data_IF_029848997693
#
_entry.id   IF_029848997693
#
_cell.length_a   1.000
_cell.length_b   1.000
_cell.length_c   1.000
_cell.angle_alpha   90.00
_cell.angle_beta   90.00
_cell.angle_gamma   90.00
#
_symmetry.space_group_name_H-M   'P 1'
#
loop_
_entity.id
_entity.type
_entity.pdbx_description
1 polymer ?
2 non-polymer ?
3 water ?
#
# COMPACT_ATOMS: atom_id res chain seq x y z
N UNK A 26 -7.15 21.37 -2.69
CA UNK A 26 -6.41 20.43 -3.58
C UNK A 26 -5.48 19.57 -2.71
N UNK A 27 -4.19 19.63 -3.00
CA UNK A 27 -3.19 18.85 -2.32
C UNK A 27 -2.63 19.50 -1.07
N UNK A 28 -2.64 18.80 0.06
CA UNK A 28 -2.02 19.46 1.21
C UNK A 28 -0.56 19.81 0.91
N UNK A 29 -0.09 20.92 1.46
CA UNK A 29 1.27 21.39 1.27
C UNK A 29 2.28 20.31 1.68
N UNK A 30 1.99 19.57 2.74
CA UNK A 30 2.96 18.55 3.23
C UNK A 30 3.20 17.47 2.18
N UNK A 31 2.18 17.19 1.38
CA UNK A 31 2.28 16.20 0.32
C UNK A 31 3.17 16.71 -0.82
N UNK A 32 2.99 17.96 -1.20
CA UNK A 32 3.78 18.55 -2.24
C UNK A 32 5.25 18.57 -1.81
N UNK A 33 5.47 18.96 -0.58
CA UNK A 33 6.81 18.99 -0.04
C UNK A 33 7.44 17.59 0.02
N UNK A 34 6.69 16.59 0.49
CA UNK A 34 7.13 15.21 0.56
C UNK A 34 7.53 14.67 -0.84
N UNK A 35 6.68 14.90 -1.84
CA UNK A 35 6.98 14.47 -3.23
C UNK A 35 8.23 15.19 -3.78
N UNK A 36 8.34 16.50 -3.51
CA UNK A 36 9.53 17.27 -3.92
C UNK A 36 10.78 16.74 -3.25
N UNK A 37 10.67 16.38 -1.97
CA UNK A 37 11.85 15.85 -1.27
C UNK A 37 12.29 14.54 -1.88
N UNK A 38 11.34 13.64 -2.14
CA UNK A 38 11.69 12.37 -2.77
C UNK A 38 12.22 12.49 -4.21
N UNK A 39 11.67 13.44 -4.96
CA UNK A 39 12.00 13.63 -6.35
C UNK A 39 13.25 14.45 -6.54
N UNK A 40 13.54 15.28 -5.54
CA UNK A 40 14.72 16.13 -5.51
C UNK A 40 16.01 15.35 -5.30
N UNK A 41 17.10 16.06 -5.04
CA UNK A 41 18.43 15.46 -4.93
C UNK A 41 19.15 15.72 -3.62
N UNK A 42 18.40 16.16 -2.62
CA UNK A 42 18.96 16.48 -1.31
C UNK A 42 18.31 15.62 -0.23
N UNK A 43 19.06 14.65 0.35
CA UNK A 43 18.55 13.75 1.37
C UNK A 43 17.98 14.48 2.58
N UNK A 44 18.62 15.56 3.02
CA UNK A 44 18.11 16.35 4.17
C UNK A 44 16.74 16.94 4.02
N UNK A 45 16.30 17.11 2.76
CA UNK A 45 14.95 17.66 2.45
C UNK A 45 13.89 16.70 2.90
N UNK A 46 14.19 15.40 2.95
CA UNK A 46 13.20 14.47 3.41
C UNK A 46 13.07 14.53 4.95
N UNK A 47 14.21 14.34 5.62
CA UNK A 47 14.28 14.36 7.05
C UNK A 47 13.76 15.63 7.70
N UNK A 48 13.99 16.77 7.07
CA UNK A 48 13.57 18.04 7.64
C UNK A 48 12.03 18.21 7.73
N UNK A 49 11.28 17.37 7.02
CA UNK A 49 9.80 17.45 7.05
C UNK A 49 9.21 16.74 8.30
N UNK A 50 10.06 16.00 9.01
CA UNK A 50 9.67 15.22 10.16
C UNK A 50 10.00 15.86 11.49
N UNK A 51 9.21 15.48 12.51
CA UNK A 51 9.46 15.89 13.88
C UNK A 51 10.69 15.08 14.36
N UNK A 52 11.24 15.45 15.49
CA UNK A 52 12.48 14.82 16.05
C UNK A 52 12.30 13.34 16.32
N UNK A 53 11.06 12.96 16.66
CA UNK A 53 10.64 11.59 16.93
C UNK A 53 9.92 10.92 15.72
N UNK A 54 10.06 11.47 14.52
CA UNK A 54 9.41 10.89 13.36
C UNK A 54 9.91 9.49 12.99
N UNK A 55 8.99 8.68 12.50
CA UNK A 55 9.27 7.30 12.08
C UNK A 55 8.90 7.15 10.60
N UNK A 56 9.66 6.32 9.92
CA UNK A 56 9.47 6.09 8.48
C UNK A 56 9.58 4.57 8.33
N UNK A 57 8.54 3.98 7.75
CA UNK A 57 8.50 2.55 7.46
C UNK A 57 8.16 2.33 5.99
N UNK A 58 9.01 1.58 5.30
CA UNK A 58 8.79 1.18 3.91
C UNK A 58 8.35 -0.26 4.04
N UNK A 59 7.08 -0.55 3.75
CA UNK A 59 6.58 -1.88 3.92
C UNK A 59 7.01 -2.85 2.77
N UNK A 60 7.39 -2.35 1.60
CA UNK A 60 7.80 -3.24 0.55
C UNK A 60 9.16 -3.87 0.88
N UNK A 61 10.08 -3.05 1.36
CA UNK A 61 11.46 -3.48 1.72
C UNK A 61 11.56 -3.96 3.15
N UNK A 62 10.64 -3.49 4.00
CA UNK A 62 10.61 -3.89 5.40
C UNK A 62 11.60 -3.08 6.20
N UNK A 63 11.83 -1.82 5.82
CA UNK A 63 12.82 -0.98 6.51
C UNK A 63 12.17 0.05 7.42
N UNK A 64 12.66 0.16 8.65
CA UNK A 64 12.16 1.19 9.56
C UNK A 64 13.26 2.16 9.98
N UNK A 66 14.14 5.77 12.22
CA UNK A 66 13.70 6.63 13.37
C UNK A 66 14.55 7.89 13.48
N UNK A 67 13.92 9.05 13.53
CA UNK A 67 14.66 10.31 13.63
C UNK A 67 15.03 10.92 12.26
N UNK A 68 15.30 12.23 12.25
CA UNK A 68 15.56 12.95 11.02
C UNK A 68 16.77 12.44 10.21
N UNK A 69 17.86 12.11 10.89
CA UNK A 69 19.09 11.66 10.29
C UNK A 69 18.89 10.32 9.60
N UNK A 70 18.30 9.35 10.29
CA UNK A 70 18.03 8.06 9.62
C UNK A 70 17.08 8.25 8.43
N UNK A 71 16.07 9.09 8.58
CA UNK A 71 15.15 9.31 7.46
C UNK A 71 15.86 9.89 6.20
N UNK A 72 16.67 10.93 6.40
CA UNK A 72 17.45 11.54 5.34
C UNK A 72 18.39 10.50 4.74
N UNK A 73 18.97 9.68 5.61
CA UNK A 73 19.84 8.58 5.18
C UNK A 73 19.11 7.59 4.31
N UNK A 74 17.78 7.45 4.48
CA UNK A 74 17.01 6.51 3.65
C UNK A 74 16.88 6.99 2.20
N UNK A 75 16.71 8.30 2.05
CA UNK A 75 16.66 8.93 0.74
C UNK A 75 18.03 8.77 0.12
N UNK A 76 19.08 9.03 0.90
CA UNK A 76 20.47 8.85 0.40
C UNK A 76 20.70 7.44 -0.09
N UNK A 77 20.31 6.43 0.71
CA UNK A 77 20.49 5.02 0.33
C UNK A 77 19.66 4.63 -0.88
N UNK A 78 18.47 5.17 -0.97
CA UNK A 78 17.63 4.88 -2.07
C UNK A 78 18.32 5.42 -3.30
N UNK A 79 18.83 6.65 -3.25
CA UNK A 79 19.49 7.21 -4.47
C UNK A 79 20.76 6.45 -4.83
N UNK A 80 21.42 5.89 -3.83
CA UNK A 80 22.64 5.11 -4.07
C UNK A 80 22.33 3.91 -4.95
N UNK A 82 19.17 3.44 -6.72
CA UNK A 82 18.19 3.71 -7.78
C UNK A 82 18.38 5.10 -8.36
N UNK A 83 18.58 5.18 -9.68
CA UNK A 83 18.78 6.46 -10.34
C UNK A 83 17.46 7.11 -10.66
N UNK A 84 17.45 8.43 -10.71
CA UNK A 84 16.28 9.20 -11.15
C UNK A 84 14.98 8.84 -10.43
N UNK A 85 15.04 8.69 -9.13
CA UNK A 85 13.85 8.35 -8.40
C UNK A 85 12.87 9.50 -8.54
N UNK A 86 11.60 9.20 -8.73
CA UNK A 86 10.60 10.24 -8.75
C UNK A 86 9.32 9.68 -8.16
N UNK A 87 8.60 10.54 -7.47
CA UNK A 87 7.32 10.19 -6.89
C UNK A 87 6.35 11.29 -7.35
N UNK A 88 5.26 10.92 -8.01
CA UNK A 88 4.27 11.83 -8.56
C UNK A 88 2.95 11.58 -7.86
N UNK A 89 2.22 12.65 -7.56
CA UNK A 89 0.96 12.51 -6.82
C UNK A 89 -0.21 12.28 -7.74
N UNK A 90 -0.93 11.19 -7.54
CA UNK A 90 -2.14 11.00 -8.34
C UNK A 90 -3.23 11.74 -7.58
N UNK A 91 -3.32 11.49 -6.28
CA UNK A 91 -4.27 12.26 -5.45
C UNK A 91 -3.92 12.10 -3.98
N UNK A 92 -4.35 13.05 -3.18
CA UNK A 92 -4.12 13.03 -1.75
C UNK A 92 -5.29 13.68 -1.00
N UNK A 93 -5.51 13.29 0.23
CA UNK A 93 -6.59 13.83 1.06
C UNK A 93 -6.19 13.75 2.50
N UNK A 94 -6.69 14.71 3.26
CA UNK A 94 -6.40 14.77 4.68
C UNK A 94 -7.65 14.62 5.54
N UNK A 95 -7.50 13.96 6.67
CA UNK A 95 -8.57 13.87 7.64
C UNK A 95 -7.88 14.17 8.93
N UNK A 96 -8.01 15.44 9.38
CA UNK A 96 -7.39 15.91 10.58
C UNK A 96 -5.87 15.81 10.47
N UNK A 97 -5.27 15.05 11.36
CA UNK A 97 -3.82 14.89 11.34
C UNK A 97 -3.37 13.63 10.59
N UNK A 98 -4.26 13.06 9.77
CA UNK A 98 -3.88 11.89 8.92
C UNK A 98 -3.95 12.33 7.51
N UNK A 99 -2.96 11.93 6.69
CA UNK A 99 -2.98 12.30 5.30
C UNK A 99 -2.78 11.05 4.50
N UNK A 100 -3.54 10.87 3.41
CA UNK A 100 -3.36 9.69 2.56
C UNK A 100 -2.88 10.14 1.19
N UNK A 101 -1.93 9.42 0.62
CA UNK A 101 -1.45 9.81 -0.66
C UNK A 101 -1.44 8.64 -1.62
N UNK A 102 -1.99 8.85 -2.82
CA UNK A 102 -1.94 7.87 -3.91
C UNK A 102 -0.91 8.47 -4.84
N UNK A 103 0.11 7.70 -5.12
CA UNK A 103 1.24 8.17 -5.85
C UNK A 103 1.76 7.10 -6.78
N UNK A 104 2.62 7.50 -7.71
CA UNK A 104 3.33 6.57 -8.60
C UNK A 104 4.82 6.73 -8.29
N UNK A 105 5.46 5.62 -7.94
CA UNK A 105 6.84 5.62 -7.56
C UNK A 105 7.66 5.09 -8.74
N UNK A 106 8.55 5.89 -9.29
CA UNK A 106 9.37 5.42 -10.44
C UNK A 106 10.86 5.58 -10.22
N UNK A 107 11.64 5.00 -11.13
CA UNK A 107 13.07 5.06 -11.05
C UNK A 107 13.68 3.97 -11.90
N UNK A 108 15.00 3.88 -11.83
CA UNK A 108 15.80 2.87 -12.55
C UNK A 108 16.86 2.30 -11.62
N UNK A 109 16.64 1.07 -11.17
CA UNK A 109 17.62 0.36 -10.33
C UNK A 109 18.91 0.31 -11.14
N UNK A 110 20.01 0.71 -10.53
CA UNK A 110 21.29 0.69 -11.26
C UNK A 110 21.62 -0.71 -11.80
N UNK A 111 21.94 -0.80 -13.08
CA UNK A 111 22.30 -2.09 -13.74
C UNK A 111 21.09 -2.84 -14.33
N UNK A 112 19.88 -2.43 -13.94
CA UNK A 112 18.69 -3.11 -14.36
C UNK A 112 18.42 -2.86 -15.83
N UNK A 113 17.86 -3.86 -16.56
CA UNK A 113 17.61 -3.65 -17.97
C UNK A 113 16.60 -2.54 -18.25
N UNK A 114 15.61 -2.36 -17.37
CA UNK A 114 14.58 -1.38 -17.63
C UNK A 114 14.15 -0.63 -16.36
N UNK A 115 13.50 0.54 -16.54
CA UNK A 115 12.99 1.32 -15.37
C UNK A 115 11.69 0.73 -14.87
N UNK A 116 11.11 1.33 -13.81
CA UNK A 116 9.86 0.87 -13.27
C UNK A 116 9.00 2.10 -12.91
N UNK A 117 7.71 1.88 -12.80
CA UNK A 117 6.77 2.92 -12.31
C UNK A 117 5.65 2.10 -11.68
N UNK A 118 5.48 2.17 -10.36
CA UNK A 118 4.49 1.33 -9.68
C UNK A 118 3.57 2.19 -8.80
N UNK A 119 2.30 1.75 -8.62
CA UNK A 119 1.38 2.47 -7.74
C UNK A 119 1.79 2.29 -6.27
N UNK A 121 0.88 3.72 -2.00
CA UNK A 121 0.05 4.49 -1.09
C UNK A 121 0.88 4.82 0.07
N UNK A 122 0.83 6.11 0.45
CA UNK A 122 1.59 6.57 1.56
C UNK A 122 0.65 7.18 2.59
N UNK A 123 0.79 6.71 3.82
CA UNK A 123 -0.04 7.20 4.95
C UNK A 123 0.84 8.03 5.92
N UNK A 124 0.44 9.26 6.12
CA UNK A 124 1.16 10.15 6.98
C UNK A 124 0.31 10.55 8.15
N UNK A 125 0.96 10.67 9.30
CA UNK A 125 0.36 11.24 10.48
C UNK A 125 1.16 12.51 10.67
N UNK A 126 0.46 13.63 10.92
CA UNK A 126 1.15 14.88 11.16
C UNK A 126 0.89 15.47 12.57
N UNK A 127 1.73 16.42 12.95
CA UNK A 127 1.63 17.20 14.21
C UNK A 127 2.00 18.61 13.80
N UNK A 128 1.03 19.52 13.80
CA UNK A 128 1.35 20.84 13.32
C UNK A 128 1.76 20.71 11.86
N UNK A 129 2.90 21.30 11.47
CA UNK A 129 3.39 21.26 10.10
C UNK A 129 4.33 20.07 9.79
N UNK A 130 4.70 19.30 10.79
CA UNK A 130 5.64 18.18 10.63
C UNK A 130 5.03 16.80 10.52
N UNK A 131 5.79 15.88 9.93
CA UNK A 131 5.32 14.51 9.82
C UNK A 131 5.85 13.74 11.03
N UNK A 132 4.98 12.99 11.70
CA UNK A 132 5.43 12.15 12.82
C UNK A 132 5.56 10.68 12.41
N UNK A 133 4.82 10.27 11.38
CA UNK A 133 4.82 8.89 10.85
C UNK A 133 4.54 8.84 9.36
N UNK A 134 5.38 8.09 8.64
CA UNK A 134 5.20 7.87 7.22
C UNK A 134 5.27 6.35 7.02
N UNK A 135 4.24 5.80 6.38
CA UNK A 135 4.23 4.37 5.96
C UNK A 135 3.97 4.33 4.48
N UNK A 136 4.87 3.63 3.78
CA UNK A 136 4.79 3.46 2.32
C UNK A 136 4.41 2.04 1.99
N UNK A 137 3.34 1.88 1.21
CA UNK A 137 2.86 0.57 0.80
C UNK A 137 2.92 0.40 -0.73
N UNK A 138 3.69 -0.58 -1.20
CA UNK A 138 3.78 -0.89 -2.63
C UNK A 138 4.30 -2.33 -2.73
N UNK A 139 4.29 -2.90 -3.93
CA UNK A 139 4.79 -4.25 -4.06
C UNK A 139 6.17 -4.29 -4.70
N UNK A 140 7.13 -4.78 -3.94
CA UNK A 140 8.48 -4.92 -4.48
C UNK A 140 8.49 -5.85 -5.73
N UNK A 141 7.64 -6.87 -5.74
CA UNK A 141 7.58 -7.81 -6.88
C UNK A 141 7.35 -7.08 -8.19
N UNK A 142 6.54 -6.04 -8.16
CA UNK A 142 6.24 -5.24 -9.35
C UNK A 142 7.43 -4.43 -9.82
N UNK A 143 8.17 -3.89 -8.87
CA UNK A 143 9.37 -3.12 -9.14
C UNK A 143 10.40 -4.00 -9.86
N UNK A 144 10.62 -5.16 -9.30
CA UNK A 144 11.59 -6.12 -9.87
C UNK A 144 11.18 -6.65 -11.26
N UNK A 145 9.91 -7.00 -11.39
CA UNK A 145 9.38 -7.52 -12.62
C UNK A 145 9.45 -6.49 -13.72
N UNK A 146 9.08 -5.24 -13.42
CA UNK A 146 9.13 -4.21 -14.45
C UNK A 146 10.56 -3.88 -14.86
N UNK A 147 11.48 -4.02 -13.90
CA UNK A 147 12.89 -3.70 -14.08
C UNK A 147 13.65 -4.79 -14.89
N UNK A 148 12.97 -5.92 -15.14
CA UNK A 148 13.59 -7.06 -15.85
C UNK A 148 14.60 -7.76 -14.97
N UNK A 149 14.41 -7.70 -13.66
CA UNK A 149 15.31 -8.38 -12.72
C UNK A 149 14.73 -9.69 -12.17
N UNK A 150 15.58 -10.64 -11.74
CA UNK A 150 14.99 -11.85 -11.15
C UNK A 150 14.10 -11.47 -9.97
N UNK A 151 13.07 -12.27 -9.72
CA UNK A 151 12.14 -12.04 -8.62
C UNK A 151 12.81 -12.10 -7.27
N UNK A 152 13.91 -12.86 -7.16
CA UNK A 152 14.65 -13.00 -5.89
C UNK A 152 15.86 -12.08 -5.77
N UNK A 153 15.93 -11.09 -6.66
CA UNK A 153 17.02 -10.12 -6.72
C UNK A 153 17.18 -9.29 -5.45
N UNK A 154 18.43 -9.02 -5.09
CA UNK A 154 18.74 -8.17 -3.92
C UNK A 154 19.96 -7.31 -4.27
N UNK A 155 20.11 -6.17 -3.57
CA UNK A 155 21.26 -5.29 -3.73
C UNK A 155 22.47 -5.84 -2.99
N UNK B 26 -13.39 4.53 16.76
CA UNK B 26 -14.37 4.98 15.71
C UNK B 26 -13.91 4.48 14.35
N UNK B 27 -14.60 3.45 13.87
CA UNK B 27 -14.33 2.82 12.59
C UNK B 27 -15.63 2.90 11.76
N UNK B 28 -15.57 3.49 10.55
CA UNK B 28 -16.79 3.54 9.73
C UNK B 28 -17.40 2.15 9.60
N UNK B 29 -18.73 2.12 9.62
CA UNK B 29 -19.49 0.86 9.54
C UNK B 29 -19.11 0.07 8.27
N UNK B 30 -18.90 0.79 7.19
CA UNK B 30 -18.58 0.12 5.93
C UNK B 30 -17.21 -0.61 6.03
N UNK B 31 -16.33 -0.10 6.87
CA UNK B 31 -15.03 -0.74 7.04
C UNK B 31 -15.20 -2.07 7.76
N UNK B 32 -16.00 -2.10 8.80
CA UNK B 32 -16.26 -3.32 9.56
C UNK B 32 -16.86 -4.36 8.66
N UNK B 33 -17.78 -3.93 7.82
CA UNK B 33 -18.44 -4.85 6.88
C UNK B 33 -17.47 -5.38 5.84
N UNK B 34 -16.60 -4.50 5.35
CA UNK B 34 -15.64 -4.89 4.37
C UNK B 34 -14.70 -5.99 4.97
N UNK B 35 -14.25 -5.82 6.19
CA UNK B 35 -13.36 -6.81 6.82
C UNK B 35 -14.07 -8.13 7.10
N UNK B 36 -15.33 -8.07 7.52
CA UNK B 36 -16.09 -9.27 7.81
C UNK B 36 -16.30 -10.06 6.53
N UNK B 37 -16.61 -9.32 5.46
CA UNK B 37 -16.80 -9.87 4.14
C UNK B 37 -15.58 -10.63 3.75
N UNK B 38 -14.41 -10.02 3.84
CA UNK B 38 -13.21 -10.76 3.48
C UNK B 38 -12.83 -11.93 4.36
N UNK B 39 -13.18 -11.83 5.64
CA UNK B 39 -12.85 -12.86 6.61
C UNK B 39 -13.84 -14.04 6.66
N UNK B 40 -15.09 -13.83 6.22
CA UNK B 40 -16.08 -14.89 6.21
C UNK B 40 -15.85 -15.84 5.03
N UNK B 41 -16.77 -16.77 4.83
CA UNK B 41 -16.64 -17.74 3.73
C UNK B 41 -17.63 -17.53 2.57
N UNK B 42 -18.62 -16.67 2.74
CA UNK B 42 -19.57 -16.37 1.67
C UNK B 42 -18.96 -15.33 0.72
N UNK B 43 -18.51 -15.75 -0.48
CA UNK B 43 -17.90 -14.77 -1.37
C UNK B 43 -18.79 -13.61 -1.78
N UNK B 44 -20.10 -13.82 -1.82
CA UNK B 44 -21.03 -12.75 -2.21
C UNK B 44 -21.08 -11.62 -1.20
N UNK B 45 -20.56 -11.87 -0.01
CA UNK B 45 -20.50 -10.84 1.03
C UNK B 45 -19.65 -9.67 0.58
N UNK B 46 -18.64 -9.91 -0.25
CA UNK B 46 -17.79 -8.81 -0.70
C UNK B 46 -18.49 -7.92 -1.78
N UNK B 47 -19.01 -8.54 -2.82
CA UNK B 47 -19.62 -7.81 -3.87
C UNK B 47 -20.85 -7.02 -3.50
N UNK B 48 -21.62 -7.49 -2.52
CA UNK B 48 -22.86 -6.80 -2.08
C UNK B 48 -22.58 -5.43 -1.56
N UNK B 49 -21.35 -5.23 -1.06
CA UNK B 49 -20.98 -3.92 -0.50
C UNK B 49 -20.67 -2.85 -1.53
N UNK B 50 -20.56 -3.23 -2.80
CA UNK B 50 -20.21 -2.29 -3.87
C UNK B 50 -21.42 -1.81 -4.69
N UNK B 51 -21.29 -0.62 -5.29
CA UNK B 51 -22.26 -0.06 -6.20
C UNK B 51 -22.18 -0.91 -7.46
N UNK B 52 -23.25 -0.87 -8.27
CA UNK B 52 -23.33 -1.68 -9.50
C UNK B 52 -22.10 -1.46 -10.42
N UNK B 53 -21.59 -0.22 -10.46
CA UNK B 53 -20.43 0.21 -11.26
C UNK B 53 -19.13 0.29 -10.43
N UNK B 54 -19.08 -0.43 -9.32
CA UNK B 54 -17.95 -0.37 -8.43
C UNK B 54 -16.78 -1.12 -8.98
N UNK B 55 -15.58 -0.68 -8.65
CA UNK B 55 -14.38 -1.34 -9.11
C UNK B 55 -13.50 -1.78 -7.94
N UNK B 56 -12.72 -2.83 -8.19
CA UNK B 56 -11.83 -3.38 -7.17
C UNK B 56 -10.45 -3.62 -7.83
N UNK B 57 -9.40 -3.02 -7.27
CA UNK B 57 -8.03 -3.21 -7.82
C UNK B 57 -7.09 -3.73 -6.70
N UNK B 58 -6.43 -4.85 -6.95
CA UNK B 58 -5.41 -5.39 -6.01
C UNK B 58 -4.09 -5.07 -6.71
N UNK B 59 -3.35 -4.13 -6.13
CA UNK B 59 -2.10 -3.68 -6.71
C UNK B 59 -0.95 -4.65 -6.57
N UNK B 60 -1.03 -5.54 -5.60
CA UNK B 60 0.03 -6.53 -5.41
C UNK B 60 -0.01 -7.57 -6.54
N UNK B 61 -1.21 -7.95 -6.96
CA UNK B 61 -1.40 -8.97 -8.00
C UNK B 61 -1.67 -8.36 -9.38
N UNK B 62 -2.08 -7.11 -9.40
CA UNK B 62 -2.40 -6.41 -10.63
C UNK B 62 -3.73 -6.85 -11.21
N UNK B 63 -4.68 -7.19 -10.34
CA UNK B 63 -5.99 -7.66 -10.79
C UNK B 63 -7.05 -6.58 -10.65
N UNK B 64 -7.84 -6.38 -11.71
CA UNK B 64 -8.93 -5.39 -11.72
C UNK B 64 -10.23 -6.09 -11.99
N UNK B 66 -14.59 -5.43 -11.97
CA UNK B 66 -15.62 -4.40 -12.18
C UNK B 66 -17.00 -5.00 -11.97
N UNK B 67 -17.77 -4.41 -11.08
CA UNK B 67 -19.12 -4.87 -10.82
C UNK B 67 -19.16 -5.88 -9.70
N UNK B 68 -20.36 -6.10 -9.15
CA UNK B 68 -20.58 -7.02 -8.02
C UNK B 68 -20.22 -8.48 -8.28
N UNK B 69 -20.62 -9.00 -9.43
CA UNK B 69 -20.33 -10.38 -9.76
C UNK B 69 -18.81 -10.62 -9.82
N UNK B 70 -18.07 -9.76 -10.49
CA UNK B 70 -16.60 -9.97 -10.57
C UNK B 70 -15.91 -9.85 -9.21
N UNK B 71 -16.39 -8.90 -8.41
CA UNK B 71 -15.80 -8.63 -7.10
C UNK B 71 -15.99 -9.81 -6.17
N UNK B 72 -17.22 -10.34 -6.08
CA UNK B 72 -17.48 -11.55 -5.28
C UNK B 72 -16.62 -12.72 -5.79
N UNK B 73 -16.45 -12.79 -7.11
CA UNK B 73 -15.62 -13.80 -7.77
C UNK B 73 -14.14 -13.70 -7.36
N UNK B 74 -13.68 -12.49 -7.05
CA UNK B 74 -12.33 -12.26 -6.58
C UNK B 74 -12.13 -12.85 -5.18
N UNK B 75 -13.12 -12.69 -4.30
CA UNK B 75 -13.05 -13.32 -2.98
C UNK B 75 -13.06 -14.85 -3.17
N UNK B 76 -13.93 -15.36 -4.05
CA UNK B 76 -13.98 -16.80 -4.29
C UNK B 76 -12.62 -17.29 -4.81
N UNK B 77 -12.04 -16.56 -5.77
CA UNK B 77 -10.73 -16.97 -6.33
C UNK B 77 -9.63 -16.96 -5.26
N UNK B 78 -9.65 -15.95 -4.41
CA UNK B 78 -8.71 -15.83 -3.31
C UNK B 78 -8.83 -17.03 -2.39
N UNK B 79 -10.07 -17.35 -1.98
CA UNK B 79 -10.33 -18.51 -1.10
C UNK B 79 -9.91 -19.84 -1.73
N UNK B 80 -10.01 -19.98 -3.04
CA UNK B 80 -9.59 -21.21 -3.68
C UNK B 80 -8.06 -21.42 -3.56
N UNK B 82 -6.02 -19.71 -1.12
CA UNK B 82 -5.61 -19.37 0.24
C UNK B 82 -6.66 -19.69 1.29
N UNK B 83 -6.26 -20.48 2.28
CA UNK B 83 -7.13 -20.82 3.38
C UNK B 83 -7.04 -19.78 4.50
N UNK B 84 -8.09 -19.72 5.32
CA UNK B 84 -8.17 -18.83 6.49
C UNK B 84 -7.88 -17.38 6.20
N UNK B 85 -8.30 -16.91 5.04
CA UNK B 85 -8.09 -15.53 4.69
C UNK B 85 -8.75 -14.66 5.76
N UNK B 86 -7.98 -13.71 6.30
CA UNK B 86 -8.49 -12.78 7.25
C UNK B 86 -7.79 -11.44 7.08
N UNK B 87 -8.60 -10.43 7.25
CA UNK B 87 -8.21 -9.06 7.20
C UNK B 87 -8.59 -8.44 8.55
N UNK B 88 -7.62 -7.87 9.24
CA UNK B 88 -7.81 -7.27 10.57
C UNK B 88 -7.58 -5.75 10.50
N UNK B 89 -8.51 -4.96 11.04
CA UNK B 89 -8.40 -3.52 10.97
C UNK B 89 -7.62 -2.94 12.12
N UNK B 90 -6.56 -2.20 11.83
CA UNK B 90 -5.80 -1.57 12.90
C UNK B 90 -6.21 -0.11 13.01
N UNK B 91 -6.52 0.54 11.87
CA UNK B 91 -7.12 1.88 11.93
C UNK B 91 -7.80 2.26 10.66
N UNK B 92 -8.76 3.16 10.73
CA UNK B 92 -9.50 3.60 9.55
C UNK B 92 -9.98 5.03 9.77
N UNK B 93 -9.98 5.85 8.71
CA UNK B 93 -10.39 7.27 8.82
C UNK B 93 -10.98 7.69 7.51
N UNK B 94 -11.99 8.53 7.63
CA UNK B 94 -12.73 9.06 6.50
C UNK B 94 -12.46 10.57 6.25
N UNK B 95 -12.28 10.91 4.98
CA UNK B 95 -12.16 12.30 4.51
C UNK B 95 -13.15 12.40 3.34
N UNK B 96 -14.35 12.88 3.64
CA UNK B 96 -15.44 13.05 2.67
C UNK B 96 -15.84 11.67 2.17
N UNK B 97 -15.74 11.45 0.87
CA UNK B 97 -16.14 10.18 0.30
C UNK B 97 -14.96 9.20 0.23
N UNK B 98 -13.82 9.56 0.82
CA UNK B 98 -12.64 8.63 0.82
C UNK B 98 -12.52 8.04 2.18
N UNK B 99 -12.19 6.76 2.23
CA UNK B 99 -11.98 6.07 3.48
C UNK B 99 -10.64 5.32 3.31
N UNK B 100 -9.74 5.50 4.28
CA UNK B 100 -8.42 4.85 4.30
C UNK B 100 -8.45 3.86 5.39
N UNK B 101 -8.00 2.65 5.07
CA UNK B 101 -7.91 1.58 6.03
C UNK B 101 -6.48 1.06 6.19
N UNK B 102 -6.01 0.94 7.44
CA UNK B 102 -4.72 0.33 7.72
C UNK B 102 -5.10 -1.03 8.29
N UNK B 103 -4.66 -2.05 7.60
CA UNK B 103 -4.98 -3.40 7.97
C UNK B 103 -3.83 -4.40 7.92
N UNK B 104 -4.15 -5.60 8.42
CA UNK B 104 -3.22 -6.72 8.36
C UNK B 104 -3.97 -7.83 7.61
N UNK B 105 -3.36 -8.25 6.52
CA UNK B 105 -3.88 -9.31 5.68
C UNK B 105 -3.12 -10.60 5.98
N UNK B 106 -3.85 -11.62 6.42
CA UNK B 106 -3.23 -12.91 6.72
C UNK B 106 -3.96 -14.09 6.15
N UNK B 107 -3.27 -15.23 6.16
CA UNK B 107 -3.83 -16.46 5.68
C UNK B 107 -2.77 -17.53 5.48
N UNK B 108 -3.13 -18.58 4.76
CA UNK B 108 -2.19 -19.67 4.48
C UNK B 108 -2.40 -20.21 3.08
N UNK B 109 -1.48 -19.87 2.19
CA UNK B 109 -1.53 -20.36 0.81
C UNK B 109 -1.53 -21.90 0.84
N UNK B 110 -2.48 -22.51 0.15
CA UNK B 110 -2.61 -23.97 0.15
C UNK B 110 -1.36 -24.60 -0.41
N UNK B 111 -0.77 -25.50 0.36
CA UNK B 111 0.46 -26.16 -0.02
C UNK B 111 1.71 -25.48 0.49
N UNK B 112 1.60 -24.27 1.04
CA UNK B 112 2.78 -23.55 1.56
C UNK B 112 3.21 -24.10 2.92
N UNK B 113 4.52 -24.13 3.20
CA UNK B 113 4.95 -24.64 4.50
C UNK B 113 4.53 -23.78 5.68
N UNK B 114 4.33 -22.48 5.50
CA UNK B 114 3.88 -21.60 6.62
C UNK B 114 2.89 -20.54 6.17
N UNK B 115 2.17 -19.93 7.14
CA UNK B 115 1.20 -18.89 6.83
C UNK B 115 1.88 -17.52 6.68
N UNK B 116 1.08 -16.48 6.46
CA UNK B 116 1.57 -15.14 6.34
C UNK B 116 0.61 -14.15 7.02
N UNK B 117 1.17 -12.99 7.33
CA UNK B 117 0.45 -11.83 7.90
C UNK B 117 1.25 -10.61 7.44
N UNK B 118 0.68 -9.79 6.57
CA UNK B 118 1.38 -8.64 6.05
C UNK B 118 0.56 -7.36 6.22
N UNK B 119 1.22 -6.20 6.39
CA UNK B 119 0.56 -4.89 6.46
C UNK B 119 0.00 -4.51 5.08
N UNK B 121 -2.68 -1.47 3.00
CA UNK B 121 -3.46 -0.22 3.02
C UNK B 121 -4.55 -0.36 1.98
N UNK B 122 -5.79 -0.09 2.38
CA UNK B 122 -6.89 -0.18 1.46
C UNK B 122 -7.53 1.19 1.34
N UNK B 123 -7.69 1.69 0.12
CA UNK B 123 -8.28 3.02 -0.09
C UNK B 123 -9.61 2.82 -0.80
N UNK B 124 -10.65 3.30 -0.14
CA UNK B 124 -12.02 3.16 -0.63
C UNK B 124 -12.59 4.50 -0.96
N UNK B 125 -13.48 4.49 -1.94
CA UNK B 125 -14.23 5.67 -2.27
C UNK B 125 -15.69 5.20 -2.09
N UNK B 126 -16.53 6.01 -1.44
CA UNK B 126 -17.90 5.59 -1.24
C UNK B 126 -18.89 6.59 -1.79
N UNK B 127 -20.10 6.10 -2.05
CA UNK B 127 -21.27 6.91 -2.49
C UNK B 127 -22.41 6.37 -1.63
N UNK B 128 -22.91 7.19 -0.71
CA UNK B 128 -23.91 6.72 0.23
C UNK B 128 -23.28 5.58 1.04
N UNK B 129 -24.02 4.51 1.23
CA UNK B 129 -23.57 3.34 1.96
C UNK B 129 -22.84 2.33 1.06
N UNK B 130 -22.59 2.66 -0.21
CA UNK B 130 -21.93 1.71 -1.11
C UNK B 130 -20.48 2.10 -1.44
N UNK B 131 -19.65 1.11 -1.74
CA UNK B 131 -18.27 1.35 -2.14
C UNK B 131 -18.22 1.44 -3.66
N UNK B 132 -17.65 2.51 -4.21
CA UNK B 132 -17.56 2.65 -5.65
C UNK B 132 -16.14 2.27 -6.08
N UNK B 133 -15.18 2.31 -5.17
CA UNK B 133 -13.75 1.98 -5.48
C UNK B 133 -13.03 1.39 -4.32
N UNK B 134 -12.19 0.40 -4.57
CA UNK B 134 -11.34 -0.22 -3.54
C UNK B 134 -10.03 -0.49 -4.23
N UNK B 135 -8.98 -0.01 -3.61
CA UNK B 135 -7.63 -0.29 -4.08
C UNK B 135 -6.86 -0.87 -2.89
N UNK B 136 -6.25 -2.04 -3.07
CA UNK B 136 -5.47 -2.71 -2.04
C UNK B 136 -3.98 -2.64 -2.39
N UNK B 137 -3.18 -2.19 -1.42
CA UNK B 137 -1.74 -2.03 -1.53
C UNK B 137 -1.03 -2.85 -0.45
N UNK B 138 -0.18 -3.77 -0.91
CA UNK B 138 0.62 -4.61 -0.03
C UNK B 138 1.74 -5.22 -0.90
N UNK B 139 2.72 -5.90 -0.30
CA UNK B 139 3.77 -6.47 -1.12
C UNK B 139 3.61 -7.97 -1.24
N UNK B 140 3.44 -8.44 -2.46
CA UNK B 140 3.34 -9.85 -2.71
C UNK B 140 4.62 -10.57 -2.26
N UNK B 141 5.78 -9.93 -2.38
CA UNK B 141 6.99 -10.60 -1.98
C UNK B 141 7.04 -10.98 -0.53
N UNK B 142 6.44 -10.15 0.36
CA UNK B 142 6.39 -10.46 1.81
C UNK B 142 5.46 -11.66 2.06
N UNK B 143 4.37 -11.72 1.31
CA UNK B 143 3.45 -12.80 1.43
C UNK B 143 4.17 -14.09 1.10
N UNK B 144 4.87 -14.13 -0.02
CA UNK B 144 5.54 -15.34 -0.45
C UNK B 144 6.70 -15.74 0.44
N UNK B 145 7.48 -14.77 0.90
CA UNK B 145 8.66 -15.07 1.75
C UNK B 145 8.23 -15.66 3.09
N UNK B 146 7.21 -15.06 3.70
CA UNK B 146 6.69 -15.56 4.97
C UNK B 146 6.09 -16.93 4.82
N UNK B 147 5.54 -17.18 3.63
CA UNK B 147 4.93 -18.49 3.31
C UNK B 147 5.95 -19.62 3.05
N UNK B 148 7.23 -19.30 2.88
CA UNK B 148 8.25 -20.31 2.59
C UNK B 148 8.26 -20.60 1.10
N UNK B 149 7.67 -19.72 0.31
CA UNK B 149 7.61 -19.95 -1.12
C UNK B 149 8.64 -19.16 -1.86
N UNK B 150 9.03 -19.64 -3.06
CA UNK B 150 9.97 -18.89 -3.86
C UNK B 150 9.35 -17.57 -4.31
N UNK B 151 10.20 -16.59 -4.56
CA UNK B 151 9.73 -15.28 -4.95
C UNK B 151 8.96 -15.29 -6.28
N UNK B 152 9.22 -16.25 -7.19
CA UNK B 152 8.50 -16.29 -8.47
C UNK B 152 7.23 -17.11 -8.42
N UNK B 153 6.83 -17.58 -7.25
CA UNK B 153 5.64 -18.42 -7.11
C UNK B 153 4.39 -17.88 -7.83
N UNK B 154 3.64 -18.79 -8.46
CA UNK B 154 2.35 -18.47 -9.12
C UNK B 154 1.39 -19.60 -8.75
N UNK B 155 0.07 -19.33 -8.72
CA UNK B 155 -0.93 -20.36 -8.34
C UNK B 155 -1.11 -21.55 -9.30
#
# INVERSE_FOLDING_TARGET
XHHHHHHSSGVDLGTENLYFQSNAXTTPEIVTAWAAAWTGTNPNALGTLFAADGTYVDHAIGATXTGREQISGWKARTDAXIENVHVTITKAYRAGDHVTIEAVYGGHIKGAPTPFAVPXATLLRTRGEEITSDQDYYSLSSVLAQSGLPADWTPSDS
XHHHHHHSSGVDLGTENLYFQSNAXTTPEIVTAWAAAWTGTNPNALGTLFAADGTYVDHAIGATXTGREQISGWKARTDAXIENVHVTITKAYRAGDHVTIEAVYGGHIKGAPTPFAVPXATLLRTRGEEITSDQDYYSLSSVLAQSGLPADWTPSDS
#
